data_IF_245714922009
#
_entry.id   IF_245714922009
#
_cell.length_a   1.000
_cell.length_b   1.000
_cell.length_c   1.000
_cell.angle_alpha   90.00
_cell.angle_beta   90.00
_cell.angle_gamma   90.00
#
_symmetry.space_group_name_H-M   'P 1'
#
loop_
_entity.id
_entity.type
_entity.pdbx_description
1 polymer ?
#
# COMPACT_ATOMS: atom_id res chain seq x y z
N UNK A 1 -11.21 33.96 -25.72
CA UNK A 1 -12.48 33.23 -24.90
C UNK A 1 -12.69 32.05 -23.61
N UNK A 2 -11.87 32.03 -22.88
CA UNK A 2 -11.53 31.25 -21.69
C UNK A 2 -13.10 30.36 -20.87
N UNK A 3 -13.30 29.53 -21.34
CA UNK A 3 -14.41 28.87 -20.44
C UNK A 3 -14.20 28.55 -19.21
N UNK A 4 -14.32 29.41 -18.29
CA UNK A 4 -14.06 28.88 -16.82
C UNK A 4 -14.86 27.98 -16.49
N UNK A 5 -14.61 26.17 -16.44
CA UNK A 5 -15.28 25.65 -15.55
C UNK A 5 -15.85 25.66 -13.88
N UNK A 6 -16.72 26.24 -13.43
CA UNK A 6 -16.72 26.23 -11.82
C UNK A 6 -16.70 24.63 -11.11
N UNK A 7 -16.05 25.26 -10.19
CA UNK A 7 -15.40 24.68 -9.30
C UNK A 7 -16.92 24.76 -8.28
N UNK A 8 -17.61 23.32 -8.20
CA UNK A 8 -18.96 23.37 -7.63
C UNK A 8 -18.01 22.80 -5.96
N UNK A 9 -18.17 24.10 -5.25
CA UNK A 9 -17.75 23.83 -3.89
C UNK A 9 -19.03 23.45 -3.31
N UNK A 10 -18.75 22.31 -3.00
CA UNK A 10 -20.08 21.81 -2.02
C UNK A 10 -20.01 22.14 -1.10
N UNK A 11 -20.72 23.15 -0.28
CA UNK A 11 -20.80 23.87 0.71
C UNK A 11 -21.89 22.70 1.53
N UNK A 12 -21.84 22.34 2.61
CA UNK A 12 -22.32 21.54 3.64
C UNK A 12 -22.90 22.97 4.46
N UNK A 13 -24.15 23.02 4.08
CA UNK A 13 -25.16 23.55 5.05
C UNK A 13 -25.36 23.38 5.91
N UNK A 14 -24.15 23.55 7.05
CA UNK A 14 -24.89 23.79 8.13
C UNK A 14 -25.98 24.54 8.84
N UNK A 15 -26.73 23.67 9.16
CA UNK A 15 -27.96 24.89 9.70
C UNK A 15 -27.73 25.21 11.32
N UNK A 16 -26.99 25.71 11.58
CA UNK A 16 -27.08 26.65 13.20
C UNK A 16 -28.43 26.49 13.96
N UNK A 17 -28.48 25.59 14.71
CA UNK A 17 -29.30 25.49 15.60
C UNK A 17 -28.35 25.56 16.93
N UNK A 18 -28.44 26.88 17.24
CA UNK A 18 -28.25 27.50 18.95
C UNK A 18 -29.50 27.01 19.72
N UNK A 19 -29.08 25.82 20.29
CA UNK A 19 -30.06 25.42 21.58
C UNK A 19 -28.61 25.35 23.03
N UNK A 20 -29.25 25.85 24.21
CA UNK A 20 -28.19 26.00 25.14
C UNK A 20 -28.55 24.75 25.53
N UNK A 21 -27.51 23.60 26.16
CA UNK A 21 -27.72 23.00 27.79
C UNK A 21 -27.77 21.70 27.62
N UNK A 22 -26.57 20.94 27.93
CA UNK A 22 -26.55 20.06 28.32
C UNK A 22 -26.03 18.78 27.75
N UNK A 23 -24.33 18.27 28.03
CA UNK A 23 -23.42 17.53 26.99
C UNK A 23 -23.91 16.47 26.88
N UNK A 24 -24.57 16.37 25.39
CA UNK A 24 -24.67 15.07 25.40
C UNK A 24 -23.49 14.74 23.82
N UNK A 25 -22.66 14.22 24.05
CA UNK A 25 -21.92 13.55 22.78
C UNK A 25 -22.88 13.61 21.85
N UNK A 26 -22.44 13.87 20.47
CA UNK A 26 -23.08 13.80 19.37
C UNK A 26 -22.29 12.29 18.97
N UNK A 27 -23.15 11.00 19.55
CA UNK A 27 -23.07 9.96 18.44
C UNK A 27 -23.00 10.10 17.15
N UNK A 28 -22.29 10.09 16.40
CA UNK A 28 -22.34 10.48 15.26
C UNK A 28 -22.95 9.14 14.44
N UNK A 29 -23.96 9.86 13.89
CA UNK A 29 -25.17 9.02 13.13
C UNK A 29 -24.36 8.15 12.25
N UNK A 30 -25.03 7.06 12.35
CA UNK A 30 -24.76 5.95 11.82
C UNK A 30 -24.69 5.48 10.66
N UNK A 31 -23.54 5.52 9.96
CA UNK A 31 -23.37 5.98 8.21
C UNK A 31 -23.95 4.17 7.42
N UNK A 32 -25.11 4.26 6.93
CA UNK A 32 -25.58 3.29 6.55
C UNK A 32 -24.77 3.38 4.80
N UNK A 33 -24.99 1.85 4.84
CA UNK A 33 -24.43 1.47 3.31
C UNK A 33 -25.50 0.44 2.67
N UNK A 34 -25.50 0.92 1.64
CA UNK A 34 -25.42 1.69 0.68
C UNK A 34 -26.16 3.19 0.82
N UNK A 35 -24.80 4.09 0.57
CA UNK A 35 -25.59 5.55 0.37
C UNK A 35 -26.21 6.34 -0.27
N UNK A 36 -27.56 6.91 -0.25
CA UNK A 36 -28.38 7.30 -0.81
C UNK A 36 -27.39 8.65 -1.68
N UNK A 37 -26.89 8.52 -2.35
CA UNK A 37 -25.94 10.28 -2.72
C UNK A 37 -25.58 10.02 -4.00
N UNK A 38 -25.72 11.26 -4.87
CA UNK A 38 -25.06 11.72 -6.35
C UNK A 38 -23.62 11.72 -5.91
N UNK A 39 -22.97 11.63 -5.00
CA UNK A 39 -21.45 11.72 -5.25
C UNK A 39 -20.53 11.03 -5.99
N UNK A 40 -19.67 11.56 -6.87
CA UNK A 40 -18.35 11.43 -7.45
C UNK A 40 -17.33 11.08 -6.92
N UNK A 41 -16.55 10.57 -6.59
CA UNK A 41 -15.11 10.68 -6.73
C UNK A 41 -13.73 10.07 -7.52
N UNK A 42 -12.91 11.07 -8.18
CA UNK A 42 -12.30 10.71 -8.80
C UNK A 42 -10.94 9.54 -8.34
N UNK A 43 -10.61 8.96 -8.57
CA UNK A 43 -9.33 8.28 -8.20
C UNK A 43 -8.51 7.68 -8.94
N UNK A 44 -7.38 8.22 -8.60
CA UNK A 44 -6.30 7.71 -9.17
C UNK A 44 -5.05 6.70 -8.99
N UNK A 45 -4.69 5.99 -9.38
CA UNK A 45 -3.31 4.82 -8.73
C UNK A 45 -3.14 3.89 -10.27
N UNK A 46 -1.59 3.31 -10.20
CA UNK A 46 -1.54 2.07 -11.09
C UNK A 46 -2.05 1.51 -10.99
N UNK A 47 -2.59 0.71 -12.51
CA UNK A 47 -3.64 -0.94 -12.47
C UNK A 47 -2.74 -1.91 -12.16
N UNK A 48 -2.33 -2.65 -11.60
CA UNK A 48 -1.45 -3.67 -11.54
C UNK A 48 -0.91 -4.26 -12.41
N UNK A 49 -0.32 -5.02 -12.81
CA UNK A 49 0.18 -5.63 -13.81
C UNK A 49 -0.58 -7.08 -14.16
N UNK A 50 -0.88 -7.60 -13.04
CA UNK A 50 -1.61 -8.77 -13.34
C UNK A 50 -3.25 -8.29 -13.79
N UNK A 51 -3.46 -7.34 -13.69
CA UNK A 51 -5.16 -6.65 -13.45
C UNK A 51 -4.78 -6.73 -15.59
N UNK A 52 -3.99 -4.83 -15.41
CA UNK A 52 -4.01 -4.28 -16.85
C UNK A 52 -3.81 -5.66 -17.77
N UNK A 53 -3.24 -6.95 -17.58
CA UNK A 53 -3.30 -8.17 -18.61
C UNK A 53 -4.91 -8.02 -19.26
N UNK A 54 -5.96 -8.05 -18.46
CA UNK A 54 -6.83 -8.54 -18.61
C UNK A 54 -8.29 -7.09 -18.65
N UNK A 55 -7.70 -6.64 -17.86
CA UNK A 55 -8.82 -4.92 -17.63
C UNK A 55 -8.50 -3.98 -18.05
N UNK A 56 -8.74 -3.12 -18.78
CA UNK A 56 -8.26 -1.47 -18.94
C UNK A 56 -8.58 -0.36 -17.50
N UNK A 57 -9.74 -0.95 -16.98
CA UNK A 57 -9.77 0.01 -15.53
C UNK A 57 -10.20 -0.98 -14.60
N UNK A 58 -9.85 -0.53 -13.54
CA UNK A 58 -10.71 -1.39 -12.05
C UNK A 58 -12.17 -1.15 -12.35
N UNK A 59 -12.52 -0.15 -13.00
CA UNK A 59 -14.08 0.06 -13.06
C UNK A 59 -14.64 -1.42 -13.73
N UNK A 60 -13.89 -2.00 -14.29
CA UNK A 60 -14.11 -3.38 -15.09
C UNK A 60 -14.23 -4.30 -14.23
N UNK A 61 -13.71 -4.47 -13.21
CA UNK A 61 -13.09 -5.69 -11.92
C UNK A 61 -14.43 -5.57 -11.03
N UNK A 62 -14.50 -6.81 -10.95
CA UNK A 62 -15.52 -7.20 -9.79
C UNK A 62 -15.39 -6.01 -8.23
N UNK A 63 -14.08 -6.09 -8.08
CA UNK A 63 -14.03 -5.13 -7.01
C UNK A 63 -14.50 -3.58 -7.10
N UNK A 64 -14.29 -3.21 -8.50
CA UNK A 64 -14.73 -2.25 -8.70
C UNK A 64 -16.09 -1.46 -8.58
N UNK A 65 -16.64 -2.78 -9.63
CA UNK A 65 -18.22 -3.14 -8.94
C UNK A 65 -18.55 -2.74 -7.84
N UNK A 66 -18.61 -3.79 -6.60
CA UNK A 66 -18.69 -3.75 -5.75
C UNK A 66 -18.19 -3.01 -4.78
N UNK A 67 -17.15 -2.30 -4.87
CA UNK A 67 -17.06 -0.82 -4.28
C UNK A 67 -18.14 -0.08 -4.23
N UNK A 68 -18.46 0.16 -5.84
CA UNK A 68 -19.72 1.08 -5.70
C UNK A 68 -20.88 0.80 -5.38
N UNK A 69 -21.14 0.17 -5.68
CA UNK A 69 -22.32 -0.71 -4.91
C UNK A 69 -22.89 -1.04 -3.59
N UNK A 70 -21.25 -1.35 -2.60
CA UNK A 70 -21.53 -1.37 -1.28
C UNK A 70 -21.61 -0.44 -0.62
N UNK A 71 -20.54 0.97 -1.35
CA UNK A 71 -20.82 2.46 -0.99
C UNK A 71 -21.87 3.53 -1.24
N UNK A 72 -22.62 2.82 -2.48
CA UNK A 72 -23.10 4.01 -2.62
C UNK A 72 -22.85 5.14 -3.63
N UNK A 73 -21.45 5.42 -4.32
CA UNK A 73 -20.84 6.28 -4.41
C UNK A 73 -20.34 6.13 -5.94
N UNK A 74 -20.17 7.07 -6.43
CA UNK A 74 -20.02 6.61 -8.17
C UNK A 74 -18.39 6.74 -7.47
N UNK A 75 -17.27 5.93 -8.73
CA UNK A 75 -15.97 6.29 -8.60
C UNK A 75 -15.46 6.20 -10.04
N UNK A 76 -14.99 7.60 -10.38
CA UNK A 76 -14.55 7.64 -12.01
C UNK A 76 -12.66 7.41 -11.22
N UNK A 77 -12.76 6.13 -12.06
CA UNK A 77 -11.17 5.53 -12.05
C UNK A 77 -10.20 5.82 -12.98
N UNK A 78 -9.23 6.48 -13.17
CA UNK A 78 -8.02 7.25 -13.41
C UNK A 78 -6.88 6.60 -13.18
N UNK A 79 -5.77 5.94 -14.38
CA UNK A 79 -4.79 4.77 -14.38
C UNK A 79 -3.61 5.48 -15.52
N UNK A 80 -2.72 5.96 -14.61
CA UNK A 80 -1.73 5.92 -15.38
C UNK A 80 -1.23 5.25 -16.27
N UNK A 81 -0.52 5.40 -17.79
CA UNK A 81 0.26 4.80 -18.33
C UNK A 81 1.18 3.97 -17.62
N UNK A 82 1.15 2.41 -18.06
CA UNK A 82 2.15 1.68 -17.65
C UNK A 82 3.49 2.35 -17.43
N UNK A 83 4.46 2.41 -16.32
CA UNK A 83 5.86 3.21 -16.41
C UNK A 83 5.79 4.10 -16.09
N UNK A 84 4.44 5.12 -15.98
CA UNK A 84 4.64 6.62 -16.24
C UNK A 84 3.73 7.11 -15.07
N UNK A 85 3.68 6.43 -14.03
CA UNK A 85 2.85 6.67 -12.95
C UNK A 85 3.66 7.85 -12.26
N UNK A 86 4.77 8.23 -12.11
CA UNK A 86 5.72 9.02 -11.22
C UNK A 86 5.90 10.33 -12.23
N UNK A 87 5.84 10.59 -13.45
CA UNK A 87 5.63 11.53 -14.39
C UNK A 87 4.40 12.03 -14.45
N UNK A 88 3.69 11.47 -14.22
CA UNK A 88 2.27 11.86 -14.52
C UNK A 88 2.14 12.83 -13.23
N UNK A 89 2.50 11.91 -11.97
CA UNK A 89 1.69 12.25 -10.59
C UNK A 89 2.48 13.44 -10.36
N UNK A 90 3.79 13.59 -10.76
CA UNK A 90 4.30 15.23 -10.81
C UNK A 90 3.90 16.26 -11.72
N UNK A 91 3.56 15.88 -12.61
CA UNK A 91 2.80 17.09 -13.65
C UNK A 91 1.34 17.64 -13.07
N UNK A 92 0.09 16.09 -12.29
CA UNK A 92 -0.72 16.49 -11.36
C UNK A 92 -0.43 17.32 -10.40
N UNK A 93 0.50 16.76 -9.80
CA UNK A 93 1.33 17.78 -8.29
C UNK A 93 1.53 19.47 -8.98
N UNK A 94 1.94 19.13 -9.71
CA UNK A 94 2.58 21.02 -10.48
C UNK A 94 1.12 21.67 -11.10
N UNK A 95 0.34 20.71 -11.56
CA UNK A 95 -0.90 21.68 -11.97
C UNK A 95 -1.79 21.88 -10.89
N UNK A 96 -1.53 21.05 -9.90
CA UNK A 96 -2.90 20.94 -8.45
C UNK A 96 -4.42 20.72 -8.99
N UNK A 97 -4.42 19.90 -9.75
CA UNK A 97 -5.75 19.41 -10.03
C UNK A 97 -5.81 17.69 -9.80
N UNK A 98 -5.79 17.78 -8.49
CA UNK A 98 -5.25 16.84 -7.25
C UNK A 98 -6.87 16.30 -7.26
N UNK A 99 -6.87 14.43 -7.90
CA UNK A 99 -7.73 13.47 -7.58
C UNK A 99 -8.34 13.50 -6.26
N UNK A 100 -9.84 12.84 -5.73
CA UNK A 100 -10.22 12.87 -4.65
C UNK A 100 -9.28 11.62 -3.60
N UNK A 101 -8.92 10.50 -4.62
CA UNK A 101 -8.61 9.40 -3.94
C UNK A 101 -7.06 9.01 -4.82
N UNK A 102 -6.14 9.15 -3.75
CA UNK A 102 -4.80 8.87 -4.53
C UNK A 102 -4.30 7.31 -3.71
N UNK A 103 -3.76 6.73 -4.86
CA UNK A 103 -3.29 5.23 -4.24
C UNK A 103 -2.00 5.10 -4.79
N UNK A 104 -1.26 5.21 -3.83
CA UNK A 104 -0.01 5.52 -4.05
C UNK A 104 0.67 5.30 -2.94
N UNK A 105 1.84 4.45 -2.89
CA UNK A 105 3.09 4.36 -1.89
C UNK A 105 3.82 5.76 -1.77
N UNK A 106 3.26 6.11 -0.35
CA UNK A 106 3.57 7.25 0.65
C UNK A 106 5.05 6.97 1.33
N UNK A 107 5.55 6.33 1.41
CA UNK A 107 6.74 6.10 2.29
C UNK A 107 7.80 6.07 1.38
N UNK A 108 7.79 5.88 0.27
CA UNK A 108 8.90 5.22 -0.77
C UNK A 108 9.19 6.77 -1.41
N UNK A 109 10.79 7.34 -1.07
CA UNK A 109 11.23 8.62 -1.57
C UNK A 109 11.47 8.52 -3.47
N UNK A 110 11.02 7.78 -3.64
CA UNK A 110 10.61 7.40 -5.34
C UNK A 110 9.57 7.68 -5.86
N UNK A 111 8.67 7.80 -5.04
CA UNK A 111 7.10 7.87 -5.28
C UNK A 111 6.54 8.99 -4.52
N UNK A 112 6.81 9.31 -3.70
CA UNK A 112 6.78 10.61 -2.71
C UNK A 112 8.16 11.38 -2.92
N UNK A 113 8.70 12.02 -2.89
CA UNK A 113 9.66 12.99 -3.00
C UNK A 113 9.61 14.03 -1.74
N UNK A 114 10.28 13.78 -1.12
CA UNK A 114 10.56 14.80 0.76
C UNK A 114 9.09 13.99 1.61
N UNK A 115 8.62 12.73 1.18
CA UNK A 115 8.08 12.13 1.96
C UNK A 115 6.65 12.45 2.19
N UNK A 116 5.66 11.79 3.00
CA UNK A 116 4.10 11.99 3.32
C UNK A 116 4.08 13.72 4.16
N UNK A 117 5.16 13.64 5.04
CA UNK A 117 4.97 15.12 5.95
C UNK A 117 5.13 16.16 4.45
N UNK A 118 5.82 16.57 3.82
CA UNK A 118 6.03 17.14 2.50
C UNK A 118 4.59 17.62 2.11
N UNK A 119 4.20 16.11 1.49
CA UNK A 119 3.02 16.37 0.21
C UNK A 119 1.45 16.82 1.41
N UNK A 120 1.70 16.69 2.81
CA UNK A 120 0.38 17.13 3.63
C UNK A 120 1.03 19.39 3.72
N UNK A 121 2.06 19.14 3.85
CA UNK A 121 2.81 20.52 3.85
C UNK A 121 2.55 21.34 2.42
N UNK A 122 2.47 20.68 1.35
CA UNK A 122 2.47 21.21 -0.26
C UNK A 122 0.46 20.91 -0.65
N UNK A 123 0.00 20.48 0.24
CA UNK A 123 -1.42 20.48 0.02
C UNK A 123 -1.50 18.91 -0.96
N UNK A 124 -1.36 18.42 -1.27
CA UNK A 124 -1.02 17.25 -2.24
C UNK A 124 -2.08 16.13 -1.69
N UNK A 125 -1.89 16.09 -0.23
CA UNK A 125 -2.84 14.91 0.42
C UNK A 125 -3.24 15.72 1.83
N UNK A 126 -3.85 15.13 2.28
CA UNK A 126 -4.92 15.71 3.77
C UNK A 126 -4.09 15.17 4.57
N UNK A 127 -4.00 16.10 5.73
CA UNK A 127 -3.86 15.41 6.86
C UNK A 127 -5.51 14.78 7.33
N UNK A 128 -5.17 13.36 8.02
CA UNK A 128 -6.23 12.85 7.79
C UNK A 128 -6.71 12.15 9.46
N UNK A 129 -5.77 12.94 10.52
CA UNK A 129 -5.93 13.03 11.55
C UNK A 129 -7.65 13.17 12.16
N UNK A 130 -7.72 14.52 12.24
CA UNK A 130 -9.35 14.39 12.58
C UNK A 130 -10.42 14.02 11.82
N UNK A 131 -10.00 13.43 10.26
CA UNK A 131 -11.32 12.34 9.93
C UNK A 131 -11.07 11.11 10.11
N UNK A 132 -10.09 10.75 10.79
CA UNK A 132 -9.74 8.94 11.12
C UNK A 132 -10.29 9.01 12.64
N UNK A 133 -10.01 10.16 13.41
CA UNK A 133 -10.64 9.57 14.80
C UNK A 133 -11.99 10.09 14.89
N UNK A 134 -12.85 11.05 14.19
CA UNK A 134 -14.11 11.59 14.19
C UNK A 134 -14.94 10.49 13.77
N UNK A 135 -14.54 9.96 12.16
CA UNK A 135 -15.54 9.10 10.89
C UNK A 135 -15.00 7.65 11.03
N UNK A 136 -14.03 7.36 11.47
CA UNK A 136 -13.73 5.57 11.65
C UNK A 136 -12.79 5.24 12.52
N UNK A 137 -14.12 4.80 13.40
CA UNK A 137 -14.17 4.23 14.58
C UNK A 137 -13.24 2.77 14.58
N UNK A 138 -13.37 1.64 13.80
CA UNK A 138 -12.80 1.05 13.26
C UNK A 138 -11.75 1.12 13.45
N UNK A 139 -11.28 1.71 12.68
CA UNK A 139 -9.82 1.78 11.87
C UNK A 139 -8.90 2.00 13.39
N UNK A 140 -9.66 3.27 13.82
CA UNK A 140 -9.17 4.10 15.35
C UNK A 140 -8.86 2.88 16.63
N UNK A 141 -10.10 2.10 16.69
CA UNK A 141 -9.68 0.95 17.72
C UNK A 141 -8.88 -0.16 16.95
N UNK A 142 -8.79 -0.90 16.08
CA UNK A 142 -7.70 -1.55 15.59
C UNK A 142 -5.94 -0.73 15.82
N UNK A 143 -5.67 0.72 15.78
CA UNK A 143 -4.54 1.32 15.81
C UNK A 143 -4.12 1.62 17.25
N UNK A 144 -4.95 1.72 17.77
CA UNK A 144 -5.03 2.23 19.13
C UNK A 144 -4.72 0.52 20.23
N UNK A 145 -5.30 -0.77 19.54
CA UNK A 145 -4.64 -1.96 19.73
C UNK A 145 -3.45 -2.59 19.38
N UNK A 146 -2.96 -1.58 18.16
CA UNK A 146 -1.69 -1.82 17.69
C UNK A 146 -0.70 -0.81 17.29
N UNK A 147 -0.06 -0.27 18.56
CA UNK A 147 1.17 0.86 18.21
C UNK A 147 1.69 0.77 17.54
N UNK A 148 2.49 0.38 17.05
CA UNK A 148 3.42 -0.52 16.18
C UNK A 148 2.91 -0.05 14.26
N UNK A 149 1.85 -0.66 14.46
CA UNK A 149 1.29 -0.32 12.89
C UNK A 149 0.90 1.22 13.30
N UNK A 150 0.15 1.81 14.41
CA UNK A 150 -0.36 3.20 14.98
C UNK A 150 0.92 4.14 14.45
N UNK A 151 2.19 3.79 15.02
CA UNK A 151 3.30 4.04 14.66
C UNK A 151 3.86 4.42 12.74
N UNK A 152 3.65 3.52 12.33
CA UNK A 152 4.10 3.23 10.50
C UNK A 152 3.29 4.03 9.87
N UNK A 153 1.78 4.25 10.09
CA UNK A 153 0.76 5.24 9.73
C UNK A 153 0.82 6.44 9.60
N UNK A 154 1.51 7.25 10.80
CA UNK A 154 1.60 8.40 10.99
C UNK A 154 3.42 8.82 10.31
N UNK A 155 3.12 10.36 10.06
CA UNK A 155 4.50 11.29 10.22
C UNK A 155 5.29 11.28 11.39
N UNK A 156 6.07 11.96 11.27
CA UNK A 156 7.09 11.94 12.32
C UNK A 156 6.74 13.35 13.22
N UNK A 157 5.79 14.20 12.63
CA UNK A 157 4.75 15.08 13.57
C UNK A 157 3.71 14.44 14.14
N UNK A 158 3.17 13.00 14.06
CA UNK A 158 2.38 12.77 14.20
C UNK A 158 0.72 12.53 13.78
N UNK A 159 0.88 13.08 12.58
CA UNK A 159 -0.55 13.03 11.61
C UNK A 159 -0.62 11.68 11.41
N UNK A 160 -1.70 11.45 10.79
CA UNK A 160 -2.34 10.63 9.80
C UNK A 160 -2.05 11.27 8.21
N UNK A 161 -1.53 10.12 7.45
CA UNK A 161 -1.24 10.72 6.05
C UNK A 161 -1.98 9.65 5.12
N UNK A 162 -2.43 8.62 5.54
CA UNK A 162 -3.37 7.45 4.60
C UNK A 162 -4.00 6.48 5.20
N UNK A 163 -4.85 6.12 4.67
CA UNK A 163 -5.99 4.77 4.76
C UNK A 163 -4.75 3.91 4.83
N UNK A 164 -4.01 2.62 5.58
CA UNK A 164 -2.82 1.94 5.03
C UNK A 164 -3.72 0.30 5.11
N UNK A 165 -2.99 0.27 4.00
CA UNK A 165 -2.90 -1.54 3.63
C UNK A 165 -2.41 -2.73 4.67
N UNK A 166 -3.13 -3.15 5.63
CA UNK A 166 -2.80 -3.23 6.83
C UNK A 166 -2.91 -5.33 6.52
N UNK A 167 -1.91 -6.11 6.79
CA UNK A 167 -1.59 -7.41 6.54
C UNK A 167 -2.23 -7.69 8.36
N UNK A 168 -2.91 -8.63 7.92
CA UNK A 168 -3.38 -9.52 9.53
C UNK A 168 -2.64 -10.76 9.71
N UNK A 169 -2.20 -11.19 8.58
CA UNK A 169 -1.97 -12.73 8.49
C UNK A 169 -0.53 -12.76 8.56
N UNK A 170 0.42 -13.80 9.20
CA UNK A 170 1.69 -14.05 8.69
C UNK A 170 2.14 -14.74 7.37
N UNK A 171 1.17 -15.02 7.23
CA UNK A 171 1.52 -16.08 5.98
C UNK A 171 1.18 -14.87 4.50
N UNK A 172 0.36 -13.70 4.70
CA UNK A 172 0.50 -12.16 3.95
C UNK A 172 1.47 -11.80 3.92
N UNK A 173 2.63 -11.67 4.37
CA UNK A 173 3.82 -11.19 4.70
C UNK A 173 4.81 -11.49 4.55
N UNK A 174 4.61 -12.50 4.11
CA UNK A 174 5.83 -13.58 3.59
C UNK A 174 5.66 -13.76 2.40
N UNK A 175 6.32 -13.14 1.08
CA UNK A 175 5.96 -13.30 -0.10
C UNK A 175 6.93 -13.72 -1.31
N UNK A 176 8.17 -13.41 -1.09
CA UNK A 176 9.60 -13.84 -1.21
C UNK A 176 10.62 -14.82 -0.72
N UNK A 177 10.52 -15.94 -1.42
CA UNK A 177 11.69 -16.91 -1.16
C UNK A 177 12.66 -17.76 -1.89
N UNK A 178 13.48 -18.22 -1.59
CA UNK A 178 13.61 -20.28 -2.55
C UNK A 178 12.99 -20.42 -3.48
N UNK A 179 12.91 -21.03 -4.02
CA UNK A 179 12.12 -22.08 -5.22
C UNK A 179 13.11 -22.90 -5.82
N UNK A 180 12.45 -24.07 -5.85
CA UNK A 180 13.56 -25.11 -6.04
C UNK A 180 12.21 -25.93 -7.03
N UNK A 181 12.78 -27.06 -8.40
CA UNK A 181 12.96 -27.35 -8.94
C UNK A 181 12.40 -29.04 -8.26
N UNK A 182 11.26 -29.26 -7.86
CA UNK A 182 11.02 -30.39 -7.12
C UNK A 182 11.08 -32.14 -8.02
N UNK A 183 10.58 -31.30 -9.13
CA UNK A 183 10.47 -32.40 -10.11
C UNK A 183 12.35 -33.01 -10.84
N UNK A 184 13.16 -32.04 -10.55
CA UNK A 184 14.60 -32.68 -10.24
C UNK A 184 15.18 -33.30 -8.89
N UNK A 185 14.60 -32.72 -7.64
CA UNK A 185 14.74 -33.43 -6.87
C UNK A 185 14.29 -34.95 -6.72
N UNK A 186 12.69 -35.38 -7.13
CA UNK A 186 12.25 -36.16 -7.45
C UNK A 186 13.07 -37.55 -8.63
N UNK A 187 13.81 -36.68 -9.41
CA UNK A 187 14.68 -37.52 -10.44
C UNK A 187 15.39 -37.64 -9.95
N UNK A 188 16.49 -37.15 -8.85
CA UNK A 188 17.64 -37.23 -8.34
C UNK A 188 17.59 -37.88 -6.93
N UNK A 189 16.01 -38.32 -6.62
CA UNK A 189 16.31 -39.14 -5.87
C UNK A 189 16.70 -38.10 -3.94
N UNK A 190 16.44 -36.51 -4.24
CA UNK A 190 17.14 -35.43 -3.29
C UNK A 190 15.86 -35.24 -2.46
N UNK A 191 16.21 -35.04 -1.00
CA UNK A 191 14.86 -34.12 -0.58
C UNK A 191 15.17 -32.89 -0.55
N UNK A 192 14.09 -32.41 -0.25
CA UNK A 192 14.21 -30.45 -0.05
C UNK A 192 15.11 -30.16 0.86
N UNK A 193 15.97 -29.50 0.65
CA UNK A 193 16.93 -28.63 1.33
C UNK A 193 16.65 -27.75 2.55
N UNK A 194 17.24 -27.74 3.72
CA UNK A 194 16.49 -26.95 4.58
C UNK A 194 18.00 -26.50 5.49
N UNK A 195 19.25 -26.41 4.94
CA UNK A 195 20.14 -26.11 5.40
C UNK A 195 21.00 -25.42 4.37
N UNK A 196 21.99 -24.28 4.79
CA UNK A 196 22.68 -23.95 3.49
C UNK A 196 23.83 -24.94 3.01
N UNK A 197 24.30 -26.27 3.77
CA UNK A 197 25.04 -26.81 3.09
C UNK A 197 24.33 -28.47 2.17
N UNK A 198 22.72 -28.18 2.37
CA UNK A 198 22.04 -29.14 1.76
C UNK A 198 21.45 -28.28 0.22
N UNK A 199 21.56 -27.21 0.60
CA UNK A 199 21.34 -26.29 -0.58
C UNK A 199 22.53 -26.35 -1.56
N UNK A 200 23.93 -26.37 -0.99
CA UNK A 200 25.33 -26.60 -2.03
C UNK A 200 24.94 -28.06 -2.69
N UNK A 201 24.32 -28.96 -1.54
CA UNK A 201 24.69 -30.30 -2.06
C UNK A 201 23.58 -30.59 -3.63
N UNK A 202 22.61 -30.17 -3.04
CA UNK A 202 21.53 -30.29 -4.42
C UNK A 202 21.55 -29.56 -5.28
N UNK A 203 22.34 -28.18 -5.59
CA UNK A 203 22.91 -27.46 -6.36
C UNK A 203 24.30 -28.08 -7.18
N UNK A 204 24.86 -28.82 -6.65
CA UNK A 204 26.09 -29.57 -6.98
C UNK A 204 25.71 -30.64 -7.92
N UNK A 205 24.57 -31.17 -7.25
CA UNK A 205 23.84 -32.51 -7.89
C UNK A 205 23.38 -32.24 -9.51
N UNK A 206 22.52 -31.11 -9.19
CA UNK A 206 21.87 -30.74 -10.45
C UNK A 206 22.74 -30.40 -11.41
N UNK A 207 24.20 -29.43 -10.91
CA UNK A 207 25.03 -29.19 -12.25
C UNK A 207 25.52 -30.08 -12.64
N UNK A 208 26.06 -31.60 -11.88
CA UNK A 208 26.66 -32.74 -12.23
C UNK A 208 25.31 -33.37 -13.20
N UNK A 209 24.39 -33.32 -13.12
CA UNK A 209 23.21 -33.85 -14.24
C UNK A 209 22.50 -33.18 -15.06
N UNK A 210 23.66 -31.87 -15.49
CA UNK A 210 23.35 -31.44 -16.95
C UNK A 210 22.84 -30.16 -17.06
N UNK A 211 22.42 -29.35 -15.57
CA UNK A 211 21.50 -27.85 -15.26
C UNK A 211 22.90 -26.84 -15.31
N UNK A 212 22.97 -26.77 -16.41
CA UNK A 212 24.02 -25.42 -16.77
C UNK A 212 24.04 -24.70 -15.84
N UNK A 213 22.77 -23.70 -15.63
CA UNK A 213 22.73 -22.83 -14.19
C UNK A 213 21.57 -23.35 -12.82
N UNK A 214 22.45 -23.99 -12.15
CA UNK A 214 21.28 -24.66 -10.68
C UNK A 214 20.56 -23.83 -10.06
N UNK A 215 21.51 -22.29 -9.90
CA UNK A 215 20.72 -21.47 -9.41
C UNK A 215 20.76 -20.15 -9.72
N UNK A 216 19.44 -19.66 -9.83
CA UNK A 216 19.69 -18.16 -10.84
C UNK A 216 18.44 -17.31 -9.60
N UNK A 217 18.84 -16.17 -9.80
CA UNK A 217 18.14 -14.81 -8.61
C UNK A 217 18.33 -13.60 -9.96
N UNK A 218 17.46 -12.75 -9.50
CA UNK A 218 16.92 -11.63 -9.85
C UNK A 218 18.61 -10.59 -9.07
N UNK A 219 19.06 -9.53 -9.67
CA UNK A 219 20.03 -8.97 -8.65
C UNK A 219 19.56 -8.21 -7.46
N UNK A 220 18.81 -7.74 -7.47
CA UNK A 220 18.37 -7.29 -6.36
C UNK A 220 17.80 -8.15 -5.31
N UNK A 221 17.94 -9.39 -5.54
CA UNK A 221 17.31 -10.47 -4.79
C UNK A 221 18.42 -11.29 -4.00
N UNK A 222 20.20 -10.89 -4.72
CA UNK A 222 21.33 -11.85 -3.95
C UNK A 222 21.25 -12.35 -2.78
N UNK A 223 21.24 -10.82 -2.20
CA UNK A 223 21.33 -10.51 -1.03
C UNK A 223 20.51 -11.30 0.56
N UNK A 224 19.21 -11.02 -0.24
CA UNK A 224 17.92 -11.73 0.69
C UNK A 224 17.86 -13.67 0.37
N UNK A 225 18.44 -13.91 -0.50
CA UNK A 225 17.79 -15.43 -0.61
C UNK A 225 18.63 -16.31 0.53
N UNK A 226 19.75 -16.17 0.77
CA UNK A 226 20.75 -16.38 1.81
C UNK A 226 21.31 -15.56 2.67
N UNK A 227 21.68 -14.42 2.69
CA UNK A 227 21.77 -13.64 4.06
C UNK A 227 20.86 -14.06 5.17
N UNK A 228 20.23 -14.05 5.07
CA UNK A 228 18.89 -14.09 6.64
C UNK A 228 19.99 -15.38 6.88
N UNK A 229 20.00 -16.55 6.61
CA UNK A 229 20.50 -17.75 6.93
C UNK A 229 22.12 -17.30 8.04
N UNK A 230 22.77 -16.45 7.68
CA UNK A 230 23.88 -16.16 7.98
C UNK A 230 23.79 -15.08 9.53
N UNK A 231 22.84 -14.48 8.96
CA UNK A 231 22.18 -13.79 10.34
C UNK A 231 22.41 -12.52 9.58
N UNK A 232 22.93 -11.78 8.61
CA UNK A 232 23.27 -10.99 7.88
C UNK A 232 22.16 -10.25 7.16
N UNK A 233 21.26 -9.78 7.05
CA UNK A 233 20.44 -9.16 6.22
C UNK A 233 20.86 -8.01 5.48
N UNK A 234 20.52 -8.11 4.36
CA UNK A 234 21.17 -6.98 3.42
C UNK A 234 20.21 -5.64 3.88
N UNK A 235 20.92 -4.23 4.35
CA UNK A 235 20.71 -3.24 4.43
C UNK A 235 20.34 -2.80 6.45
N UNK A 236 19.45 -1.75 6.80
CA UNK A 236 19.03 -1.57 7.74
C UNK A 236 17.77 -2.76 7.92
N UNK A 237 17.68 -3.07 9.00
CA UNK A 237 16.81 -3.92 9.28
C UNK A 237 16.23 -3.66 10.89
N UNK A 238 15.05 -3.68 11.18
CA UNK A 238 14.56 -3.71 12.68
C UNK A 238 14.86 -4.88 13.57
N UNK A 239 15.76 -4.97 14.80
CA UNK A 239 15.76 -5.82 14.95
C UNK A 239 15.37 -5.38 16.29
N UNK A 240 14.65 -6.16 17.35
CA UNK A 240 13.81 -5.49 18.39
C UNK A 240 13.39 -4.23 18.59
N UNK A 241 12.94 -3.89 17.87
CA UNK A 241 12.38 -2.35 17.14
C UNK A 241 13.31 -1.45 17.11
N UNK A 242 14.56 -1.96 17.14
CA UNK A 242 16.03 -0.68 17.07
C UNK A 242 16.42 -0.64 15.47
N UNK A 243 17.14 0.07 14.68
CA UNK A 243 17.13 0.02 13.20
C UNK A 243 18.64 -0.16 13.43
N UNK A 244 19.25 -1.36 12.87
CA UNK A 244 20.68 -1.49 12.76
C UNK A 244 20.92 -2.01 11.05
N UNK A 245 22.02 -2.26 10.98
CA UNK A 245 22.65 -2.06 9.66
C UNK A 245 23.28 -3.40 9.55
N UNK A 246 22.28 -4.53 8.80
CA UNK A 246 22.41 -6.34 8.94
C UNK A 246 24.00 -6.90 8.75
N UNK A 247 25.00 -6.18 7.96
CA UNK A 247 26.31 -6.56 7.48
C UNK A 247 27.20 -5.97 8.85
N UNK A 248 26.41 -5.64 9.99
CA UNK A 248 27.22 -5.21 10.98
C UNK A 248 27.50 -6.41 12.31
N UNK A 249 25.88 -7.34 12.34
CA UNK A 249 25.69 -8.07 13.14
C UNK A 249 26.58 -9.25 12.96
#
# INVERSE_FOLDING_TARGET
MKKMVGRRVFGFAMASVMAMGMGTAAMAEETTYPMDTDATFVYWGELNGSVSANFNSLADTEIGKDWQEKTGVTIEFQHPTAGQATEQFNLISANGDYPDLWHRNWSSSSTCPGGPEKAIADGVILDLTDLINDYCPNLKAFLEANPDVDRQVKTDSGKYYVFPSIKEIDEGCTCMGPMIRKDLLDELDLEVPETIDEWHDVLTAFKENGIDVPLSWNYSDKGRTFGYAYGTPEGFVLDDGVCVYGPSK
#
